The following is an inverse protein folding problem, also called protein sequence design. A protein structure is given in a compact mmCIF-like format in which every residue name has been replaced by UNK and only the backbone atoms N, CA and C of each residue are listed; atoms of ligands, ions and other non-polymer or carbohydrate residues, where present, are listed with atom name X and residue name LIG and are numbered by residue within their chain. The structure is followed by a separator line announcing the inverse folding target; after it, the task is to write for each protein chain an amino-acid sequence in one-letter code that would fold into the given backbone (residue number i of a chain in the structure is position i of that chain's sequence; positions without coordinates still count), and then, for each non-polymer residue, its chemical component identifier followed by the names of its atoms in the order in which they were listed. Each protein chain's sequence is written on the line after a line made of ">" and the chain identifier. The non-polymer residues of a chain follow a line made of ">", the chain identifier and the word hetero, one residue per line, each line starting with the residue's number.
data_IF_122116072306
#
_entry.id   IF_122116072306
#
_cell.length_a   1.000
_cell.length_b   1.000
_cell.length_c   1.000
_cell.angle_alpha   90.00
_cell.angle_beta   90.00
_cell.angle_gamma   90.00
#
_symmetry.space_group_name_H-M   'P 1'
#
loop_
_entity.id
_entity.type
_entity.pdbx_description
1 polymer ?
#
# COMPACT_ATOMS: atom_id res chain seq x y z
N UNK A 1 -9.70 3.30 -11.54
CA UNK A 1 -10.67 3.32 -10.44
C UNK A 1 -9.99 4.37 -10.01
N UNK A 2 -10.72 5.61 -9.83
CA UNK A 2 -10.83 7.13 -9.42
C UNK A 2 -10.52 7.11 -7.84
N UNK A 3 -9.29 7.61 -7.62
CA UNK A 3 -8.69 7.91 -6.65
C UNK A 3 -9.74 8.44 -5.38
N UNK A 4 -9.94 7.94 -4.23
CA UNK A 4 -11.12 8.30 -3.40
C UNK A 4 -10.39 9.39 -2.32
N UNK A 5 -10.48 10.36 -2.39
CA UNK A 5 -9.98 11.94 -1.67
C UNK A 5 -10.85 12.05 -0.22
N UNK A 6 -11.43 10.76 0.23
CA UNK A 6 -12.14 10.94 1.32
C UNK A 6 -10.72 10.60 2.47
N UNK A 7 -9.96 11.85 2.64
CA UNK A 7 -9.35 11.29 4.20
C UNK A 7 -9.88 11.16 5.35
N UNK A 8 -10.21 9.85 6.27
CA UNK A 8 -11.05 10.09 7.31
C UNK A 8 -9.87 10.28 8.34
N UNK A 9 -10.45 11.54 9.05
CA UNK A 9 -9.98 11.70 10.08
C UNK A 9 -10.07 10.73 11.32
N UNK A 10 -9.82 10.07 11.60
CA UNK A 10 -9.55 9.09 13.03
C UNK A 10 -9.47 10.26 14.36
N UNK A 11 -9.75 10.22 15.54
CA UNK A 11 -9.14 10.12 16.77
C UNK A 11 -8.50 8.86 17.15
N UNK A 12 -6.93 8.93 17.63
CA UNK A 12 -6.81 7.74 18.53
C UNK A 12 -6.15 8.24 19.91
N UNK A 13 -6.16 7.96 20.95
CA UNK A 13 -5.83 7.94 22.02
C UNK A 13 -4.32 7.89 22.06
N UNK A 14 -3.43 8.33 22.59
CA UNK A 14 -2.03 7.99 22.29
C UNK A 14 -1.64 8.62 23.60
N UNK A 15 -0.71 7.99 24.72
CA UNK A 15 -0.38 8.48 25.92
C UNK A 15 -1.46 9.00 27.19
N UNK A 16 -3.01 8.84 26.78
CA UNK A 16 -3.77 9.42 27.41
C UNK A 16 -4.27 11.11 26.61
N UNK A 17 -3.57 11.33 25.40
CA UNK A 17 -3.77 12.56 24.51
C UNK A 17 -4.42 11.72 23.71
N UNK A 18 -5.66 12.72 22.83
CA UNK A 18 -6.20 12.63 21.69
C UNK A 18 -5.08 13.64 20.64
N UNK A 19 -4.72 12.27 19.62
CA UNK A 19 -4.25 12.92 18.19
C UNK A 19 -4.78 12.50 17.28
N UNK A 20 -5.02 13.55 16.30
CA UNK A 20 -5.20 13.26 14.88
C UNK A 20 -4.95 11.67 13.93
N UNK A 21 -5.56 11.09 13.68
CA UNK A 21 -4.88 9.73 12.85
C UNK A 21 -5.56 10.21 11.40
N UNK A 22 -4.87 10.31 10.51
CA UNK A 22 -5.20 10.16 9.18
C UNK A 22 -5.32 8.89 8.44
N UNK A 23 -6.19 8.30 8.27
CA UNK A 23 -6.15 7.40 7.21
C UNK A 23 -6.07 7.62 5.68
N UNK A 24 -4.85 7.03 5.21
CA UNK A 24 -4.31 7.41 3.45
C UNK A 24 -4.60 6.07 3.18
N UNK A 25 -5.24 5.91 1.91
CA UNK A 25 -5.33 5.13 0.98
C UNK A 25 -3.83 4.48 0.65
N UNK A 26 -4.05 2.66 1.04
CA UNK A 26 -2.59 2.35 0.60
C UNK A 26 -2.81 0.99 -0.83
N UNK A 27 -2.21 0.85 -1.65
CA UNK A 27 -1.95 0.15 -2.60
C UNK A 27 -0.67 -0.54 -2.46
N UNK A 28 -1.15 -2.42 -2.60
CA UNK A 28 0.01 -2.82 -2.70
C UNK A 28 -0.04 -3.59 -4.02
N UNK A 29 1.08 -4.16 -4.74
CA UNK A 29 1.57 -4.50 -5.87
C UNK A 29 2.30 -5.53 -5.68
N UNK A 30 2.07 -6.87 -6.14
CA UNK A 30 3.18 -7.81 -6.34
C UNK A 30 2.89 -7.96 -7.74
N UNK A 31 4.19 -8.05 -8.52
CA UNK A 31 4.57 -7.90 -9.59
C UNK A 31 5.85 -8.88 -9.37
N UNK A 32 5.99 -9.68 -10.80
CA UNK A 32 7.06 -9.90 -11.13
C UNK A 32 7.97 -9.42 -12.19
N UNK A 33 9.67 -9.31 -11.88
CA UNK A 33 10.10 -8.30 -12.13
C UNK A 33 11.09 -8.56 -13.47
N UNK A 34 10.90 -9.76 -13.98
CA UNK A 34 11.34 -10.27 -15.16
C UNK A 34 10.36 -10.25 -16.29
N UNK A 35 9.41 -11.33 -16.18
CA UNK A 35 8.16 -10.99 -16.78
C UNK A 35 7.10 -9.50 -16.66
N UNK A 36 7.16 -8.91 -15.79
CA UNK A 36 5.95 -7.89 -15.28
C UNK A 36 4.88 -8.35 -15.26
N UNK A 37 4.49 -9.33 -14.80
CA UNK A 37 3.25 -9.85 -14.26
C UNK A 37 2.80 -9.35 -12.84
N UNK A 38 1.46 -9.39 -13.08
CA UNK A 38 1.04 -8.66 -11.88
C UNK A 38 -0.10 -10.18 -10.83
N UNK A 39 0.37 -9.80 -10.13
CA UNK A 39 -0.02 -11.04 -8.96
C UNK A 39 -1.16 -10.29 -8.29
N UNK A 40 -2.59 -10.83 -7.65
CA UNK A 40 -3.31 -10.44 -7.11
C UNK A 40 -3.36 -11.02 -5.73
N UNK A 41 -2.59 -11.42 -5.36
CA UNK A 41 -2.21 -12.53 -4.31
C UNK A 41 -0.71 -13.05 -4.03
N UNK A 42 -0.83 -12.95 -2.88
CA UNK A 42 0.96 -14.13 -2.41
C UNK A 42 0.25 -14.93 -2.87
N UNK A 43 -0.27 -15.88 -2.86
CA UNK A 43 -1.00 -17.19 -3.36
C UNK A 43 -0.65 -17.42 -4.57
N UNK A 44 -0.89 -16.59 -5.48
CA UNK A 44 -0.62 -16.68 -6.80
C UNK A 44 0.73 -16.55 -7.35
N UNK A 45 1.19 -15.74 -6.81
CA UNK A 45 2.51 -15.81 -7.16
C UNK A 45 3.76 -16.27 -6.20
N UNK A 46 3.35 -17.27 -5.09
CA UNK A 46 3.81 -18.43 -4.91
C UNK A 46 3.41 -19.67 -6.19
N UNK A 47 1.88 -19.95 -6.26
CA UNK A 47 1.75 -20.77 -7.65
C UNK A 47 2.92 -20.77 -8.44
N UNK A 48 3.17 -19.24 -8.93
CA UNK A 48 3.72 -19.09 -10.30
C UNK A 48 5.47 -19.56 -9.70
N UNK A 49 6.15 -19.34 -8.69
CA UNK A 49 7.09 -19.44 -8.61
C UNK A 49 7.64 -21.35 -8.02
N UNK A 50 6.11 -21.69 -7.49
CA UNK A 50 6.11 -23.57 -7.13
C UNK A 50 6.12 -24.60 -8.45
N UNK A 51 5.57 -23.40 -9.56
CA UNK A 51 5.43 -24.36 -10.99
C UNK A 51 6.47 -24.67 -12.25
N UNK A 52 6.78 -25.80 -11.91
CA UNK A 52 8.20 -25.78 -12.40
C UNK A 52 8.33 -26.10 -14.22
N UNK A 53 7.00 -25.87 -14.76
CA UNK A 53 6.84 -25.07 -16.32
C UNK A 53 7.30 -23.47 -16.19
N UNK A 54 7.44 -23.02 -15.44
CA UNK A 54 8.08 -21.57 -15.41
C UNK A 54 9.13 -21.24 -14.72
N UNK A 55 10.07 -20.24 -15.37
CA UNK A 55 11.60 -19.82 -14.92
C UNK A 55 11.22 -19.14 -13.56
N UNK A 56 9.92 -18.97 -13.18
CA UNK A 56 9.60 -17.92 -12.12
C UNK A 56 10.31 -18.20 -10.83
N UNK A 57 11.39 -17.45 -9.98
CA UNK A 57 11.80 -17.54 -9.07
C UNK A 57 11.48 -16.99 -7.69
N UNK A 58 11.75 -16.80 -6.54
CA UNK A 58 11.35 -16.32 -5.72
C UNK A 58 11.95 -14.66 -5.59
N UNK A 59 12.89 -14.68 -6.11
CA UNK A 59 13.45 -13.31 -6.19
C UNK A 59 13.12 -12.42 -7.20
N UNK A 60 12.44 -13.34 -8.33
CA UNK A 60 11.56 -12.41 -9.15
C UNK A 60 10.31 -11.58 -8.60
N UNK A 61 9.75 -12.27 -7.76
CA UNK A 61 8.65 -11.93 -6.99
C UNK A 61 8.80 -10.56 -5.72
N UNK A 62 8.39 -9.36 -6.62
CA UNK A 62 8.57 -8.31 -5.63
C UNK A 62 7.15 -7.81 -5.34
N UNK A 63 7.05 -7.08 -4.16
CA UNK A 63 5.57 -7.03 -3.30
C UNK A 63 6.06 -4.81 -3.45
N UNK A 64 5.47 -4.03 -3.50
CA UNK A 64 5.24 -2.89 -3.35
C UNK A 64 3.96 -2.78 -2.49
N UNK A 65 4.22 -1.32 -1.66
CA UNK A 65 3.07 -0.31 -1.56
C UNK A 65 3.62 0.91 -1.50
N UNK A 66 2.36 1.07 -2.28
CA UNK A 66 2.60 2.69 -2.61
C UNK A 66 1.29 2.93 -1.48
N UNK A 67 1.47 4.33 -0.99
CA UNK A 67 1.04 4.97 0.02
C UNK A 67 0.60 6.49 -0.59
N UNK A 68 -0.74 6.75 -0.59
CA UNK A 68 -0.59 8.12 -1.28
C UNK A 68 -0.94 9.27 -0.15
N UNK A 69 -0.50 9.61 0.43
CA UNK A 69 -0.80 11.09 1.52
C UNK A 69 -0.66 12.02 0.81
N UNK A 70 -1.84 13.06 1.63
CA UNK A 70 -1.44 14.34 1.21
C UNK A 70 -0.65 15.51 1.58
N UNK A 71 -0.22 16.29 1.30
CA UNK A 71 1.13 17.02 1.78
C UNK A 71 0.77 17.50 3.19
N UNK A 72 1.85 17.22 3.69
CA UNK A 72 2.15 17.40 5.31
C UNK A 72 1.65 18.68 5.40
N UNK A 73 1.91 19.96 4.44
CA UNK A 73 1.82 21.21 4.33
C UNK A 73 -0.18 21.65 4.53
N UNK A 74 -0.64 20.99 3.85
CA UNK A 74 -2.21 20.69 3.20
C UNK A 74 -2.93 20.45 5.12
N UNK A 75 -2.05 19.14 5.58
CA UNK A 75 -2.58 18.75 6.66
C UNK A 75 -3.02 19.57 7.78
N UNK A 76 -1.45 19.99 7.78
CA UNK A 76 -1.09 21.03 9.20
C UNK A 76 -1.79 22.56 9.06
N UNK A 77 -2.11 23.31 8.05
CA UNK A 77 -3.03 24.10 7.42
C UNK A 77 -4.43 24.22 7.91
N UNK A 78 -5.23 22.35 7.89
CA UNK A 78 -6.57 22.08 7.85
C UNK A 78 -6.72 22.38 9.69
N UNK A 79 -5.38 21.91 10.39
CA UNK A 79 -5.30 21.87 11.78
C UNK A 79 -5.28 23.33 12.36
N UNK A 80 -5.18 24.13 11.68
CA UNK A 80 -4.75 25.57 12.25
C UNK A 80 -3.71 25.72 13.24
N UNK A 81 -2.38 25.07 12.65
CA UNK A 81 -0.88 25.21 12.72
C UNK A 81 0.16 25.87 12.15
#
# INVERSE_FOLDING_TARGET
>A
MPINEDEVLEYAVVNGEKVPKIVVPAQVTIENTETGVEYNSDAEAQADVDDPSTPTQQQHVRRHVTIQVAKIKDLLAKQGL
#
